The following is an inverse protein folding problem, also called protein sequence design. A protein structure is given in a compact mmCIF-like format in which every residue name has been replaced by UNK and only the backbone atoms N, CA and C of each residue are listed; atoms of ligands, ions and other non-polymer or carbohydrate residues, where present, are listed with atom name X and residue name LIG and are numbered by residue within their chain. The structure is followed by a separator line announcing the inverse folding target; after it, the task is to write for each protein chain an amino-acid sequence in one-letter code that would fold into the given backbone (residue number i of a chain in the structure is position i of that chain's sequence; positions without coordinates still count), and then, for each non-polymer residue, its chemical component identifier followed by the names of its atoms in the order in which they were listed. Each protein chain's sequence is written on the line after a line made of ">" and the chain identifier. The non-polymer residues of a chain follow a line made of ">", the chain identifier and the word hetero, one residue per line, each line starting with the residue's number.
data_IF_147609072608
#
_entry.id   IF_147609072608
#
_cell.length_a   1.000
_cell.length_b   1.000
_cell.length_c   1.000
_cell.angle_alpha   90.00
_cell.angle_beta   90.00
_cell.angle_gamma   90.00
#
_symmetry.space_group_name_H-M   'P 1'
#
loop_
_entity.id
_entity.type
_entity.pdbx_description
1 polymer ?
#
# COMPACT_ATOMS: atom_id res chain seq x y z
N UNK A 1 -5.98 10.83 6.75
CA UNK A 1 -5.48 9.64 7.30
C UNK A 1 -6.05 9.10 8.77
N UNK A 2 -6.50 8.04 8.77
CA UNK A 2 -7.16 7.73 10.48
C UNK A 2 -5.90 7.24 10.82
N UNK A 3 -5.71 7.08 12.20
CA UNK A 3 -4.75 6.77 13.18
C UNK A 3 -4.78 5.07 12.41
N UNK A 4 -6.04 4.37 12.55
CA UNK A 4 -5.86 2.95 12.40
C UNK A 4 -5.51 2.50 11.22
N UNK A 5 -5.41 2.90 10.16
CA UNK A 5 -5.13 3.22 8.50
C UNK A 5 -3.88 3.25 8.83
N UNK A 6 -3.31 4.27 9.53
CA UNK A 6 -1.79 4.55 9.32
C UNK A 6 -1.02 3.54 10.34
N UNK A 7 -1.25 2.84 11.66
CA UNK A 7 -0.96 1.57 12.01
C UNK A 7 -0.89 0.55 11.85
N UNK A 8 -1.41 0.26 11.05
CA UNK A 8 -1.93 -0.99 10.17
C UNK A 8 -0.86 -0.94 9.19
N UNK A 9 -0.43 0.31 8.66
CA UNK A 9 0.31 -0.04 7.80
C UNK A 9 1.90 -0.13 7.87
N UNK A 10 1.59 0.56 9.09
CA UNK A 10 3.50 0.69 9.70
C UNK A 10 3.67 -1.07 10.64
N UNK A 11 2.62 -1.40 10.93
CA UNK A 11 2.65 -2.66 11.87
C UNK A 11 3.19 -3.74 10.26
N UNK A 12 2.69 -4.19 9.47
CA UNK A 12 3.05 -4.51 8.53
C UNK A 12 4.21 -4.30 7.56
N UNK A 13 4.76 -3.17 7.43
CA UNK A 13 5.67 -2.62 7.24
C UNK A 13 7.10 -2.81 8.19
N UNK A 14 6.75 -2.91 9.02
CA UNK A 14 7.94 -3.50 10.09
C UNK A 14 7.95 -4.83 10.55
N UNK A 15 6.79 -5.44 9.99
CA UNK A 15 6.76 -6.68 10.41
C UNK A 15 8.10 -7.33 9.02
N UNK A 16 7.61 -6.94 7.78
CA UNK A 16 8.32 -7.03 6.46
C UNK A 16 9.83 -6.52 6.57
N UNK A 17 9.99 -5.17 6.59
CA UNK A 17 10.69 -4.38 6.41
C UNK A 17 11.38 -3.87 7.74
N UNK A 18 11.76 -3.99 8.32
CA UNK A 18 12.63 -3.19 9.97
C UNK A 18 12.95 -2.17 9.68
N UNK A 19 12.21 -1.01 10.24
CA UNK A 19 13.48 0.32 10.28
C UNK A 19 13.25 1.32 9.13
N UNK A 20 11.92 0.54 7.93
CA UNK A 20 11.79 1.22 6.63
C UNK A 20 10.20 2.00 7.67
N UNK A 21 10.67 3.76 7.40
CA UNK A 21 9.47 4.63 7.43
C UNK A 21 8.32 4.10 6.61
N UNK A 22 7.07 4.98 7.22
CA UNK A 22 5.80 4.99 6.27
C UNK A 22 5.34 6.08 6.41
N UNK A 23 5.57 7.19 4.94
CA UNK A 23 5.65 8.78 4.71
C UNK A 23 4.07 8.70 4.20
N UNK A 24 3.26 9.48 4.28
CA UNK A 24 2.34 9.78 3.37
C UNK A 24 2.57 10.80 2.68
N UNK A 25 2.30 10.59 1.31
CA UNK A 25 2.37 11.43 -0.15
C UNK A 25 1.39 11.86 -0.58
N UNK A 26 1.17 12.22 -1.64
CA UNK A 26 0.29 12.79 -2.71
C UNK A 26 1.05 12.82 -3.72
N UNK A 27 -0.10 12.04 -4.46
CA UNK A 27 0.15 11.84 -6.46
C UNK A 27 -0.68 12.79 -7.10
N UNK A 28 -0.10 13.20 -7.93
CA UNK A 28 -1.08 14.15 -8.80
C UNK A 28 -1.92 12.98 -10.21
N UNK A 29 -1.39 12.04 -9.70
CA UNK A 29 -2.53 11.02 -10.84
C UNK A 29 -3.87 10.79 -10.47
N UNK A 30 -4.78 9.95 -10.93
CA UNK A 30 -5.63 9.94 -10.65
C UNK A 30 -6.02 8.59 -10.15
N UNK A 31 -6.66 7.73 -9.67
CA UNK A 31 -7.06 6.49 -9.63
C UNK A 31 -8.70 6.26 -9.85
N UNK A 32 -9.51 5.08 -9.53
CA UNK A 32 -10.74 4.93 -9.55
C UNK A 32 -11.62 5.13 -8.10
N UNK A 33 -10.08 5.41 -7.45
CA UNK A 33 -10.76 5.94 -5.87
C UNK A 33 -11.52 7.09 -5.55
N UNK A 34 -11.70 8.07 -6.59
CA UNK A 34 -12.40 9.53 -6.51
C UNK A 34 -13.62 9.15 -7.21
N UNK A 35 -13.82 8.27 -7.16
CA UNK A 35 -15.53 7.81 -7.52
C UNK A 35 -15.84 7.57 -5.78
N UNK A 36 -15.69 6.57 -5.00
CA UNK A 36 -15.48 6.19 -3.68
C UNK A 36 -15.47 7.97 -2.99
N UNK A 37 -14.50 8.20 -2.98
CA UNK A 37 -14.47 9.70 -2.06
C UNK A 37 -15.38 10.85 -2.23
N UNK A 38 -15.88 10.67 -3.67
CA UNK A 38 -17.18 11.46 -3.89
C UNK A 38 -18.34 11.07 -3.23
N UNK A 39 -18.45 9.79 -2.93
CA UNK A 39 -19.26 9.21 -2.03
C UNK A 39 -18.60 9.37 -0.47
N UNK A 40 -17.93 10.00 -0.11
CA UNK A 40 -17.86 9.71 0.98
C UNK A 40 -16.72 8.65 2.02
N UNK A 41 -16.52 7.80 1.52
CA UNK A 41 -15.75 6.69 1.59
C UNK A 41 -14.04 7.01 1.62
N UNK A 42 -13.11 7.40 2.32
CA UNK A 42 -12.25 7.43 2.37
C UNK A 42 -11.43 6.37 1.76
N UNK A 43 -10.30 6.49 0.89
CA UNK A 43 -9.52 6.07 -0.24
C UNK A 43 -8.12 6.23 -0.29
N UNK A 44 -7.34 5.16 0.42
CA UNK A 44 -6.46 5.39 0.25
C UNK A 44 -4.95 4.57 -1.00
N UNK A 45 -3.70 4.67 -0.95
CA UNK A 45 -3.51 4.20 -1.97
C UNK A 45 -1.74 3.51 -1.15
N UNK A 46 -1.90 2.19 -1.27
CA UNK A 46 -0.52 1.75 -0.20
C UNK A 46 -0.50 0.20 -1.38
N UNK A 47 0.75 -0.43 -1.51
CA UNK A 47 0.96 -1.28 -2.68
C UNK A 47 2.10 -2.56 -2.02
N UNK A 48 3.07 -1.92 -0.93
CA UNK A 48 4.00 -2.81 -0.40
C UNK A 48 5.08 -3.44 -1.62
N UNK A 49 5.19 -2.87 -3.06
CA UNK A 49 5.70 -2.91 -4.16
C UNK A 49 6.90 -1.89 -3.91
N UNK A 50 8.38 -2.77 -3.55
CA UNK A 50 9.57 -1.68 -3.38
C UNK A 50 10.19 -2.04 -5.50
N UNK A 51 10.37 -1.46 -6.27
CA UNK A 51 10.92 -2.02 -7.42
C UNK A 51 11.65 -0.02 -8.03
N UNK A 52 13.03 -0.29 -8.55
CA UNK A 52 13.88 0.64 -8.94
C UNK A 52 12.80 1.33 -10.43
N UNK A 53 13.23 1.40 -11.43
CA UNK A 53 12.96 1.42 -12.96
C UNK A 53 11.74 0.39 -13.39
N UNK A 54 10.56 1.12 -13.52
CA UNK A 54 9.63 0.22 -13.96
C UNK A 54 8.80 0.08 -15.41
N UNK A 55 9.56 1.29 -15.87
CA UNK A 55 8.83 1.83 -17.30
C UNK A 55 7.38 2.10 -17.04
N UNK A 56 7.07 2.28 -16.39
CA UNK A 56 5.55 2.69 -15.80
C UNK A 56 4.69 3.48 -17.18
N UNK A 57 3.70 3.07 -17.61
CA UNK A 57 3.08 3.37 -18.86
C UNK A 57 3.83 3.40 -20.03
N UNK A 58 4.75 2.68 -20.12
CA UNK A 58 5.53 2.23 -21.40
C UNK A 58 5.57 0.84 -21.89
N UNK A 59 5.89 0.68 -23.03
CA UNK A 59 5.69 -0.44 -23.64
C UNK A 59 6.39 -1.84 -23.09
N UNK A 60 7.50 -1.29 -21.99
CA UNK A 60 8.16 -2.44 -21.28
C UNK A 60 7.94 -2.57 -19.74
N UNK A 61 6.79 -1.65 -19.11
CA UNK A 61 6.52 -2.14 -17.96
C UNK A 61 6.73 -3.22 -18.05
N UNK A 62 7.53 -2.71 -16.06
CA UNK A 62 7.67 -4.21 -15.49
C UNK A 62 8.20 -4.21 -14.20
N UNK A 63 8.40 -5.37 -13.29
CA UNK A 63 8.36 -5.17 -11.86
C UNK A 63 9.27 -6.64 -11.79
N UNK A 64 10.02 -6.51 -10.32
CA UNK A 64 10.82 -7.44 -10.25
C UNK A 64 10.00 -8.71 -9.72
N UNK A 65 10.22 -9.64 -9.84
CA UNK A 65 9.46 -11.33 -8.87
C UNK A 65 9.37 -10.90 -8.03
N UNK A 66 10.19 -10.77 -7.42
CA UNK A 66 10.68 -10.64 -5.95
C UNK A 66 9.49 -9.58 -5.28
N UNK A 67 9.76 -8.59 -5.40
CA UNK A 67 8.82 -7.65 -5.40
C UNK A 67 7.25 -7.74 -5.72
N UNK A 68 7.02 -8.38 -6.28
CA UNK A 68 5.66 -9.14 -6.74
C UNK A 68 4.97 -9.69 -5.87
N UNK A 69 6.35 -10.43 -5.23
CA UNK A 69 5.55 -11.37 -3.99
C UNK A 69 5.70 -11.05 -3.02
N UNK A 70 6.57 -9.93 -2.57
CA UNK A 70 6.78 -9.41 -1.84
C UNK A 70 5.52 -8.19 -0.85
N UNK A 71 5.15 -7.71 -2.57
CA UNK A 71 3.92 -6.79 -2.00
C UNK A 71 2.28 -7.78 -2.05
N UNK A 72 2.24 -9.36 -2.27
CA UNK A 72 0.96 -10.22 -2.15
C UNK A 72 1.28 -10.34 -0.68
N UNK A 73 2.70 -10.40 -0.05
CA UNK A 73 2.57 -10.57 1.61
C UNK A 73 1.88 -9.55 2.32
N UNK A 74 2.62 -8.23 1.96
CA UNK A 74 2.42 -6.93 2.92
C UNK A 74 0.88 -6.75 2.46
N UNK A 75 0.17 -7.00 1.53
CA UNK A 75 -1.39 -6.84 1.49
C UNK A 75 -2.21 -8.06 2.02
N UNK A 76 -1.73 -9.01 1.96
CA UNK A 76 -2.37 -10.03 3.24
C UNK A 76 -2.31 -9.39 4.07
N UNK A 77 -0.93 -9.21 4.73
CA UNK A 77 -0.68 -8.89 6.28
C UNK A 77 -1.57 -7.76 6.50
N UNK A 78 -1.68 -6.54 5.67
CA UNK A 78 -2.35 -5.73 5.97
C UNK A 78 -3.93 -5.67 6.05
N UNK A 79 -4.50 -6.51 5.04
CA UNK A 79 -6.03 -7.05 4.77
C UNK A 79 -6.03 -7.74 6.14
N UNK A 80 -5.59 -8.37 6.86
CA UNK A 80 -5.56 -9.34 8.02
C UNK A 80 -5.33 -8.17 9.09
N UNK A 81 -4.58 -7.32 9.84
CA UNK A 81 -4.41 -6.48 10.61
C UNK A 81 -6.03 -5.80 10.78
N UNK A 82 -6.50 -5.38 9.43
CA UNK A 82 -7.65 -4.54 9.02
C UNK A 82 -8.82 -5.29 9.73
N UNK A 83 -9.04 -6.17 9.62
CA UNK A 83 -10.18 -6.98 8.99
C UNK A 83 -10.21 -7.77 10.64
N UNK A 84 -9.11 -8.09 11.68
CA UNK A 84 -9.11 -8.86 12.64
C UNK A 84 -9.35 -8.13 13.58
N UNK A 85 -10.06 -7.74 14.58
CA UNK A 85 -10.23 -7.51 15.94
C UNK A 85 -9.33 -7.37 16.75
N UNK A 86 -8.85 -5.96 17.06
CA UNK A 86 -7.58 -6.21 18.07
C UNK A 86 -6.29 -6.67 17.90
N UNK A 87 -5.88 -6.66 16.47
CA UNK A 87 -4.69 -6.88 16.22
C UNK A 87 -3.91 -5.91 16.10
N UNK A 88 -4.29 -4.48 16.21
CA UNK A 88 -3.72 -3.08 15.96
C UNK A 88 -4.36 -1.56 17.33
#
# INVERSE_FOLDING_TARGET
>A
LTPEIVRAIERATQEMWPGVPVIPTMSTGATDGRYFRIEGIPVYGVSGLFYGETGSHGMNERIPVQSFYEGQEFIYRLVKLLTTPGLI
#
